data_IF_350566388571
#
_entry.id   IF_350566388571
#
_cell.length_a   1.000
_cell.length_b   1.000
_cell.length_c   1.000
_cell.angle_alpha   90.00
_cell.angle_beta   90.00
_cell.angle_gamma   90.00
#
_symmetry.space_group_name_H-M   'P 1'
#
loop_
_entity.id
_entity.type
_entity.pdbx_description
1 polymer ?
#
# COMPACT_ATOMS: atom_id res chain seq x y z
N UNK A 1 54.01 34.66 23.73
CA UNK A 1 53.98 33.12 23.50
C UNK A 1 52.65 32.35 23.46
N UNK A 2 51.35 33.06 24.24
CA UNK A 2 50.10 32.34 24.67
C UNK A 2 48.85 32.60 23.53
N UNK A 3 49.30 33.05 22.50
CA UNK A 3 48.48 33.15 21.31
C UNK A 3 48.62 31.49 20.34
N UNK A 4 49.37 31.30 20.24
CA UNK A 4 49.62 29.69 19.72
C UNK A 4 48.81 28.94 20.31
N UNK A 5 49.38 28.20 21.67
CA UNK A 5 48.41 27.39 22.33
C UNK A 5 47.09 27.72 22.69
N UNK A 6 46.28 28.43 22.07
CA UNK A 6 44.75 29.22 22.23
C UNK A 6 44.19 27.93 20.55
N UNK A 7 45.30 28.98 19.57
CA UNK A 7 44.75 28.15 18.45
C UNK A 7 44.83 26.62 18.03
N UNK A 8 45.54 25.84 18.94
CA UNK A 8 45.72 24.62 18.88
C UNK A 8 44.56 23.91 19.71
N UNK A 9 44.04 24.86 20.36
CA UNK A 9 42.77 23.83 21.69
C UNK A 9 41.49 24.21 20.86
N UNK A 10 41.38 25.67 19.86
CA UNK A 10 40.62 25.81 19.08
C UNK A 10 40.26 24.75 18.02
N UNK A 11 41.22 24.26 17.16
CA UNK A 11 41.64 23.73 16.03
C UNK A 11 41.06 22.66 16.49
N UNK A 12 41.17 21.68 17.40
CA UNK A 12 41.03 20.46 17.90
C UNK A 12 39.21 20.58 18.36
N UNK A 13 38.82 21.60 18.92
CA UNK A 13 37.58 21.52 19.39
C UNK A 13 36.82 21.59 18.17
N UNK A 14 37.30 22.80 16.86
CA UNK A 14 36.44 23.06 15.80
C UNK A 14 36.26 21.16 14.70
N UNK A 15 37.43 20.97 14.66
CA UNK A 15 37.40 19.34 14.01
C UNK A 15 36.02 18.83 14.67
N UNK A 16 36.22 18.47 16.07
CA UNK A 16 35.05 17.68 17.08
C UNK A 16 33.51 18.55 16.88
N UNK A 17 33.56 19.73 16.51
CA UNK A 17 32.28 20.17 16.68
C UNK A 17 31.53 20.01 15.03
N UNK A 18 32.79 20.29 13.74
CA UNK A 18 32.06 19.69 12.44
C UNK A 18 32.15 18.31 12.47
N UNK A 19 32.49 17.80 13.57
CA UNK A 19 32.56 15.66 13.03
C UNK A 19 31.30 15.61 13.92
N UNK A 20 30.62 16.33 15.01
CA UNK A 20 29.11 16.25 15.51
C UNK A 20 28.27 16.83 14.45
N UNK A 21 28.23 17.73 13.93
CA UNK A 21 27.35 17.95 13.04
C UNK A 21 27.00 17.79 11.99
N UNK A 22 28.67 16.57 11.23
CA UNK A 22 27.97 15.84 10.28
C UNK A 22 27.37 14.66 10.90
N UNK A 23 27.41 14.35 11.83
CA UNK A 23 27.18 12.61 12.48
C UNK A 23 25.37 13.07 12.73
N UNK A 24 24.81 14.19 12.62
CA UNK A 24 23.72 15.20 12.98
C UNK A 24 22.91 14.92 11.19
N UNK A 25 23.50 16.01 10.64
CA UNK A 25 23.35 15.85 9.39
C UNK A 25 23.03 14.48 8.26
N UNK A 26 24.02 12.91 8.78
CA UNK A 26 23.63 11.59 8.58
C UNK A 26 22.56 11.28 9.28
N UNK A 27 22.07 11.73 10.00
CA UNK A 27 21.09 10.79 11.20
C UNK A 27 20.02 11.40 10.68
N UNK A 28 19.66 13.00 10.22
CA UNK A 28 18.75 13.71 9.63
C UNK A 28 18.55 13.07 7.91
N UNK A 29 19.34 12.69 7.45
CA UNK A 29 19.35 12.16 5.88
C UNK A 29 19.21 10.93 5.85
N UNK A 30 19.33 9.93 7.00
CA UNK A 30 18.45 8.72 7.01
C UNK A 30 17.26 8.92 7.37
N UNK A 31 16.92 9.71 7.89
CA UNK A 31 15.63 9.64 8.42
C UNK A 31 14.62 10.11 6.81
N UNK A 32 14.73 11.16 6.31
CA UNK A 32 14.57 11.86 4.71
C UNK A 32 14.59 10.61 3.82
N UNK A 33 15.71 9.99 3.55
CA UNK A 33 16.58 9.23 2.63
C UNK A 33 15.19 7.52 2.74
N UNK A 34 15.06 7.09 3.89
CA UNK A 34 14.16 5.99 4.54
C UNK A 34 12.70 6.81 3.94
N UNK A 35 11.89 7.74 4.48
CA UNK A 35 10.41 8.53 4.06
C UNK A 35 10.60 8.28 2.19
N UNK A 36 11.37 8.99 1.48
CA UNK A 36 11.50 8.83 -0.22
C UNK A 36 11.53 7.44 -0.57
N UNK A 37 12.24 6.43 0.01
CA UNK A 37 12.47 5.29 -0.19
C UNK A 37 11.17 4.06 -0.23
N UNK A 38 9.91 4.75 0.72
CA UNK A 38 8.61 4.35 1.42
C UNK A 38 8.03 4.88 0.25
N UNK A 39 8.17 6.39 -0.14
CA UNK A 39 7.21 6.90 -0.96
C UNK A 39 7.28 6.08 -2.48
N UNK A 40 8.43 6.02 -3.22
CA UNK A 40 8.99 5.35 -4.08
C UNK A 40 8.18 4.28 -4.33
N UNK A 41 8.32 3.34 -3.57
CA UNK A 41 7.60 1.59 -3.55
C UNK A 41 6.73 1.85 -3.24
N UNK A 42 5.71 2.55 -2.42
CA UNK A 42 3.91 2.90 -2.57
C UNK A 42 3.92 3.44 -4.05
N UNK A 43 4.85 4.27 -4.83
CA UNK A 43 3.84 4.54 -5.90
C UNK A 43 4.29 3.43 -6.92
N UNK A 44 5.00 2.68 -6.91
CA UNK A 44 5.40 1.55 -8.24
C UNK A 44 3.90 0.50 -7.72
N UNK A 45 3.57 0.27 -6.38
CA UNK A 45 3.11 -1.07 -5.90
C UNK A 45 1.34 -0.03 -6.35
N UNK A 46 1.17 1.02 -6.33
CA UNK A 46 -0.12 2.02 -6.56
C UNK A 46 -0.52 1.58 -8.55
N UNK A 47 0.44 1.70 -9.08
CA UNK A 47 0.39 1.49 -10.32
C UNK A 47 0.06 0.09 -10.71
N UNK A 48 0.57 -0.55 -9.97
CA UNK A 48 0.90 -2.25 -10.13
C UNK A 48 -0.55 -2.77 -9.57
N UNK A 49 -1.31 -2.00 -8.72
CA UNK A 49 -2.48 -2.12 -8.16
C UNK A 49 -3.77 -1.51 -9.14
N UNK A 50 -3.57 -0.72 -9.42
CA UNK A 50 -4.51 0.07 -10.28
C UNK A 50 -4.92 -1.33 -11.83
N UNK A 51 -3.88 -1.41 -12.18
CA UNK A 51 -3.98 -2.26 -13.44
C UNK A 51 -4.49 -3.60 -13.10
N UNK A 52 -3.68 -4.30 -11.68
CA UNK A 52 -4.69 -5.21 -11.42
C UNK A 52 -6.26 -5.27 -10.95
N UNK A 53 -6.70 -3.92 -10.55
CA UNK A 53 -7.83 -3.87 -10.15
C UNK A 53 -8.53 -3.66 -12.04
N UNK A 54 -8.25 -2.85 -12.66
CA UNK A 54 -8.60 -2.87 -13.95
C UNK A 54 -9.26 -4.20 -14.58
N UNK A 55 -7.82 -5.04 -14.48
CA UNK A 55 -8.06 -6.35 -14.98
C UNK A 55 -8.92 -7.35 -14.53
N UNK A 56 -8.97 -7.69 -13.09
CA UNK A 56 -9.74 -7.73 -12.26
C UNK A 56 -11.34 -7.72 -12.51
N UNK A 57 -11.41 -6.03 -12.62
CA UNK A 57 -12.92 -5.50 -13.01
C UNK A 57 -13.27 -5.73 -14.23
N UNK A 58 -12.72 -5.95 -15.52
CA UNK A 58 -12.70 -6.29 -16.88
C UNK A 58 -13.85 -8.01 -16.48
N UNK A 59 -12.80 -8.64 -15.55
CA UNK A 59 -13.50 -10.14 -15.25
C UNK A 59 -14.83 -10.40 -14.52
N UNK A 60 -14.68 -9.40 -13.59
CA UNK A 60 -16.27 -9.04 -12.87
C UNK A 60 -17.00 -8.15 -13.17
N UNK A 61 -16.95 -7.50 -14.00
CA UNK A 61 -17.91 -6.51 -14.70
C UNK A 61 -19.18 -7.59 -15.46
N UNK A 62 -18.93 -8.42 -16.56
CA UNK A 62 -20.00 -9.28 -16.95
C UNK A 62 -21.04 -10.32 -15.64
N UNK A 63 -20.18 -10.85 -15.11
CA UNK A 63 -20.47 -11.43 -13.78
C UNK A 63 -21.90 -10.52 -12.75
N UNK A 64 -21.21 -9.17 -12.46
CA UNK A 64 -22.38 -8.29 -11.67
C UNK A 64 -23.21 -7.67 -12.91
N UNK A 65 -23.00 -7.26 -13.88
CA UNK A 65 -23.93 -7.06 -14.40
C UNK A 65 -24.87 -8.18 -15.29
N UNK A 66 -25.10 -9.41 -15.07
CA UNK A 66 -26.02 -10.41 -14.82
C UNK A 66 -27.14 -10.09 -14.13
N UNK A 67 -28.66 -10.43 -14.55
CA UNK A 67 -29.87 -10.98 -13.18
C UNK A 67 -29.41 -12.04 -12.63
N UNK A 68 -28.76 -12.71 -12.50
CA UNK A 68 -28.45 -13.75 -12.14
C UNK A 68 -27.37 -13.96 -11.15
N UNK A 69 -27.66 -14.79 -9.93
CA UNK A 69 -26.80 -14.86 -8.68
C UNK A 69 -25.39 -15.37 -9.09
N UNK A 70 -24.67 -15.00 -9.88
CA UNK A 70 -22.87 -14.89 -9.81
C UNK A 70 -21.94 -14.94 -8.53
N UNK A 71 -22.28 -15.28 -7.18
CA UNK A 71 -21.66 -15.54 -6.05
C UNK A 71 -21.05 -16.52 -6.25
N UNK A 72 -21.13 -17.39 -6.79
CA UNK A 72 -20.05 -18.58 -6.84
C UNK A 72 -19.02 -18.30 -8.02
N UNK A 73 -19.52 -17.70 -9.39
CA UNK A 73 -18.11 -17.63 -9.91
C UNK A 73 -17.07 -16.33 -9.11
N UNK A 74 -17.74 -15.40 -9.12
CA UNK A 74 -16.98 -14.14 -8.56
C UNK A 74 -16.06 -14.50 -7.54
N UNK A 75 -16.50 -15.24 -6.47
CA UNK A 75 -16.11 -16.12 -5.19
C UNK A 75 -14.32 -16.92 -5.66
N UNK A 76 -14.87 -17.50 -6.74
CA UNK A 76 -13.90 -18.48 -7.38
C UNK A 76 -12.59 -17.60 -7.77
N UNK A 77 -12.93 -16.37 -8.31
CA UNK A 77 -11.79 -14.89 -8.97
C UNK A 77 -11.52 -14.73 -7.91
N UNK A 78 -11.91 -13.92 -6.90
CA UNK A 78 -11.64 -13.66 -5.91
C UNK A 78 -9.91 -14.75 -4.95
N UNK A 79 -10.92 -16.00 -5.03
CA UNK A 79 -10.18 -17.14 -4.47
C UNK A 79 -8.28 -16.97 -4.99
N UNK A 80 -8.80 -17.24 -6.36
CA UNK A 80 -7.48 -17.19 -7.02
C UNK A 80 -6.43 -15.38 -6.69
N UNK A 81 -7.17 -14.98 -6.97
CA UNK A 81 -6.50 -13.83 -6.28
C UNK A 81 -5.35 -13.81 -5.23
N UNK A 82 -5.88 -14.13 -4.06
CA UNK A 82 -5.92 -14.57 -2.47
C UNK A 82 -4.93 -16.11 -2.70
N UNK A 83 -5.02 -16.67 -3.15
CA UNK A 83 -4.40 -18.18 -3.16
C UNK A 83 -2.57 -17.55 -3.49
N UNK A 84 -2.38 -16.37 -3.46
CA UNK A 84 -0.86 -15.44 -3.26
C UNK A 84 -0.74 -14.59 -2.01
N UNK A 85 0.12 -15.50 -1.22
CA UNK A 85 0.30 -14.59 -0.30
C UNK A 85 0.62 -12.56 -0.29
N UNK A 86 0.62 -12.03 -1.71
CA UNK A 86 0.22 -10.85 -1.95
C UNK A 86 -0.64 -10.39 -1.67
N UNK A 87 -2.36 -11.20 -2.35
CA UNK A 87 -3.12 -10.27 -1.73
C UNK A 87 -4.22 -10.70 -0.15
N UNK A 88 -3.89 -10.32 1.21
CA UNK A 88 -4.83 -10.69 2.04
C UNK A 88 -6.16 -11.03 1.98
N UNK A 89 -6.59 -10.16 1.38
CA UNK A 89 -7.91 -9.65 1.48
C UNK A 89 -8.81 -9.11 0.06
N UNK A 90 -10.32 -9.69 -0.79
CA UNK A 90 -10.42 -9.60 -1.45
C UNK A 90 -11.95 -9.62 -1.20
N UNK A 91 -12.97 -7.90 -1.27
CA UNK A 91 -14.18 -8.78 -1.17
C UNK A 91 -14.93 -7.28 -2.72
N UNK A 92 -15.81 -7.52 -3.03
CA UNK A 92 -17.10 -7.26 -3.93
C UNK A 92 -18.20 -6.70 -3.75
N UNK A 93 -18.48 -5.32 -3.58
CA UNK A 93 -19.63 -5.16 -2.95
C UNK A 93 -20.43 -4.57 -4.41
N UNK A 94 -22.05 -4.69 -4.22
CA UNK A 94 -22.80 -4.37 -5.10
C UNK A 94 -23.05 -2.33 -4.50
N UNK A 95 -24.00 -1.76 -5.71
CA UNK A 95 -23.98 -0.34 -5.57
C UNK A 95 -24.90 -0.13 -4.37
N UNK A 96 -25.53 -1.11 -3.51
CA UNK A 96 -26.45 -0.68 -2.90
C UNK A 96 -25.59 -0.86 -0.85
N UNK A 97 -24.39 -1.30 -1.40
CA UNK A 97 -23.61 -1.48 -0.59
C UNK A 97 -23.45 -2.87 0.35
N UNK A 98 -24.33 -3.74 -0.27
CA UNK A 98 -24.10 -5.13 0.18
C UNK A 98 -23.31 -6.49 -0.35
N UNK A 99 -22.57 -6.84 0.25
CA UNK A 99 -21.50 -7.90 -0.14
C UNK A 99 -22.21 -8.97 -0.88
N UNK A 100 -21.14 -8.94 -1.94
CA UNK A 100 -21.54 -10.14 -3.07
C UNK A 100 -20.75 -11.23 -2.91
N UNK A 101 -19.08 -10.90 -2.51
CA UNK A 101 -18.50 -11.28 -2.37
C UNK A 101 -16.61 -11.54 -1.82
N UNK A 102 -16.57 -12.21 -0.96
CA UNK A 102 -15.42 -12.06 -0.17
C UNK A 102 -14.61 -13.70 0.05
N UNK A 103 -13.02 -13.14 -0.36
CA UNK A 103 -11.96 -14.44 -0.05
C UNK A 103 -10.51 -13.63 0.51
N UNK A 104 -10.43 -14.42 1.05
CA UNK A 104 -8.35 -14.12 2.11
C UNK A 104 -8.86 -14.43 3.55
N UNK A 105 -8.14 -13.76 3.77
CA UNK A 105 -7.98 -13.83 5.62
C UNK A 105 -9.02 -13.31 6.26
N UNK A 106 -9.85 -13.65 6.97
CA UNK A 106 -11.02 -13.08 8.21
C UNK A 106 -10.34 -12.66 9.01
N UNK A 107 -9.34 -11.61 9.49
CA UNK A 107 -8.89 -10.82 10.12
C UNK A 107 -9.68 -9.81 10.56
N UNK A 108 -10.04 -9.72 11.56
CA UNK A 108 -11.06 -8.49 12.07
C UNK A 108 -10.60 -7.23 12.32
N UNK A 109 -11.40 -6.18 11.89
CA UNK A 109 -10.80 -4.81 11.76
C UNK A 109 -10.21 -4.37 12.95
N UNK A 110 -10.14 -5.15 13.95
CA UNK A 110 -9.94 -4.66 15.73
C UNK A 110 -8.49 -5.27 15.81
N UNK A 111 -7.86 -6.39 14.98
CA UNK A 111 -6.86 -7.17 14.61
C UNK A 111 -5.93 -6.18 13.79
N UNK A 112 -6.55 -6.20 12.79
CA UNK A 112 -5.86 -5.39 11.62
C UNK A 112 -5.38 -3.67 12.37
N UNK A 113 -6.18 -3.48 12.91
CA UNK A 113 -6.01 -1.44 13.62
C UNK A 113 -5.32 -2.09 15.13
N UNK A 114 -4.65 -3.09 15.43
CA UNK A 114 -3.92 -3.92 16.59
C UNK A 114 -4.72 -3.05 17.72
N UNK A 115 -6.26 -3.07 17.72
CA UNK A 115 -6.93 -2.31 19.22
C UNK A 115 -7.15 -3.71 20.13
N UNK A 116 -6.65 -3.55 20.98
CA UNK A 116 -6.20 -4.73 21.88
C UNK A 116 -4.90 -5.43 22.19
N UNK A 117 -4.35 -5.92 21.28
CA UNK A 117 -2.59 -6.44 21.52
C UNK A 117 -1.85 -6.04 21.40
N UNK A 118 -0.49 -5.76 22.18
CA UNK A 118 0.89 -5.33 21.94
C UNK A 118 1.90 -5.87 20.38
N UNK A 119 1.07 -6.95 20.00
CA UNK A 119 2.04 -7.06 18.86
C UNK A 119 1.19 -6.49 17.53
N UNK A 120 1.05 -5.49 17.65
CA UNK A 120 1.72 -4.27 16.67
C UNK A 120 2.73 -4.51 16.24
N UNK A 121 3.23 -5.49 15.49
CA UNK A 121 4.51 -5.67 14.26
C UNK A 121 4.22 -5.11 12.98
N UNK A 122 4.29 -3.89 12.60
CA UNK A 122 4.55 -3.70 11.30
C UNK A 122 3.86 -4.04 10.14
N UNK A 123 2.47 -4.43 10.60
CA UNK A 123 1.85 -5.28 9.26
C UNK A 123 1.43 -3.87 8.36
N UNK A 124 2.21 -2.65 7.82
CA UNK A 124 1.74 -2.27 6.70
C UNK A 124 1.26 -2.75 5.75
N UNK A 125 0.01 -2.84 5.79
CA UNK A 125 -0.91 -3.52 4.59
C UNK A 125 -2.10 -2.30 3.80
N UNK A 126 -1.55 -2.11 2.55
CA UNK A 126 -1.87 -1.18 1.30
C UNK A 126 -3.59 -1.95 0.94
N UNK A 127 -4.08 -0.49 1.46
CA UNK A 127 -5.92 -1.35 1.16
C UNK A 127 -6.32 -0.43 -0.55
N UNK A 128 -6.42 -0.97 -1.25
CA UNK A 128 -6.23 -0.67 -2.25
C UNK A 128 -8.03 -0.46 -2.81
N UNK A 129 -8.89 0.80 -3.23
CA UNK A 129 -10.29 0.61 -3.59
C UNK A 129 -10.91 0.86 -5.00
N UNK A 130 -11.00 0.12 -5.75
CA UNK A 130 -11.30 0.35 -7.60
C UNK A 130 -12.92 0.68 -7.21
N UNK A 131 -13.76 1.27 -8.10
CA UNK A 131 -15.05 1.52 -8.61
C UNK A 131 -15.08 0.39 -9.73
N UNK A 132 -15.50 -0.23 -9.47
CA UNK A 132 -15.89 -1.41 -10.78
C UNK A 132 -16.51 -0.40 -11.88
N UNK A 133 -15.85 0.04 -12.50
CA UNK A 133 -16.09 0.57 -13.87
C UNK A 133 -16.73 -0.40 -15.08
N UNK A 134 -18.55 -0.76 -14.83
CA UNK A 134 -18.75 -1.47 -16.12
C UNK A 134 -18.35 -0.58 -17.60
N UNK A 135 -17.68 -0.98 -18.10
CA UNK A 135 -17.65 -0.46 -19.35
C UNK A 135 -18.68 -1.24 -20.31
N UNK A 136 -19.69 -0.54 -20.26
CA UNK A 136 -20.76 -0.67 -21.46
C UNK A 136 -20.50 -0.63 -22.93
N UNK A 137 -20.41 -1.82 -23.50
CA UNK A 137 -20.05 -2.00 -24.99
C UNK A 137 -20.60 -1.17 -25.47
N UNK A 138 -20.29 -0.19 -26.79
CA UNK A 138 -21.44 0.34 -27.37
C UNK A 138 -22.20 -0.69 -28.10
N UNK A 139 -23.72 -0.54 -28.07
CA UNK A 139 -24.29 -1.51 -28.86
C UNK A 139 -24.35 -1.36 -30.28
N UNK A 140 -23.91 -2.69 -30.90
CA UNK A 140 -23.12 -2.77 -31.96
C UNK A 140 -24.79 -3.03 -32.22
N UNK A 141 -25.79 -2.19 -32.97
CA UNK A 141 -26.42 -1.95 -33.54
C UNK A 141 -26.50 -2.35 -34.78
N UNK A 142 -27.12 -3.97 -35.07
CA UNK A 142 -27.39 -4.33 -36.25
C UNK A 142 -28.45 -4.03 -36.69
N UNK A 143 -28.67 -3.28 -37.79
CA UNK A 143 -29.36 -2.98 -38.96
C UNK A 143 -28.85 -3.32 -39.93
#
# INVERSE_FOLDING_TARGET
MARARLSFRLHRTVIVLICVALLVALMQGATYFSLSHQMARSAQVEELADTLIRQVTGELAPLMAGRDDNSAPIKQVLDRLTQNSRILDASVYNMDGSLVARAGENISVRDRLAIGNQRAGRFFNHQLCGRLKIIRAPAVSSA
#
